data_IF_122731583883
#
_entry.id   IF_122731583883
#
_cell.length_a   1.000
_cell.length_b   1.000
_cell.length_c   1.000
_cell.angle_alpha   90.00
_cell.angle_beta   90.00
_cell.angle_gamma   90.00
#
_symmetry.space_group_name_H-M   'P 1'
#
loop_
_entity.id
_entity.type
_entity.pdbx_description
1 polymer ?
#
# COMPACT_ATOMS: atom_id res chain seq x y z
N UNK A 1 -19.91 -20.23 28.28
CA UNK A 1 -18.88 -19.60 26.59
C UNK A 1 -19.97 -20.58 26.14
N UNK A 2 -20.59 -19.82 24.67
CA UNK A 2 -20.96 -20.41 24.01
C UNK A 2 -20.26 -21.72 23.06
N UNK A 3 -21.12 -22.79 22.99
CA UNK A 3 -20.15 -23.89 22.26
C UNK A 3 -19.72 -23.31 20.96
N UNK A 4 -19.03 -23.88 20.43
CA UNK A 4 -18.17 -23.55 18.61
C UNK A 4 -18.35 -23.97 17.99
N UNK A 5 -18.47 -25.21 18.16
CA UNK A 5 -18.93 -26.82 17.70
C UNK A 5 -20.38 -25.98 17.04
N UNK A 6 -21.51 -26.04 18.38
CA UNK A 6 -22.68 -25.63 18.00
C UNK A 6 -23.32 -24.74 16.73
N UNK A 7 -22.22 -23.50 16.67
CA UNK A 7 -22.20 -22.42 15.63
C UNK A 7 -21.80 -23.15 14.51
N UNK A 8 -20.89 -23.80 14.31
CA UNK A 8 -19.78 -24.64 12.88
C UNK A 8 -21.00 -25.18 12.32
N UNK A 9 -21.91 -26.12 12.99
CA UNK A 9 -22.80 -27.05 12.65
C UNK A 9 -24.27 -26.35 12.16
N UNK A 10 -24.70 -25.15 12.72
CA UNK A 10 -25.75 -24.55 12.41
C UNK A 10 -25.14 -23.70 11.34
N UNK A 11 -23.93 -22.85 11.40
CA UNK A 11 -23.96 -22.44 9.62
C UNK A 11 -23.52 -23.04 8.96
N UNK A 12 -23.18 -24.34 8.85
CA UNK A 12 -23.08 -25.68 7.93
C UNK A 12 -24.10 -26.12 7.28
N UNK A 13 -25.28 -26.40 8.27
CA UNK A 13 -26.44 -26.42 7.63
C UNK A 13 -26.91 -25.63 7.15
N UNK A 14 -26.68 -24.31 6.67
CA UNK A 14 -27.15 -23.36 5.70
C UNK A 14 -26.57 -23.39 4.68
N UNK A 15 -25.27 -23.65 4.38
CA UNK A 15 -24.00 -23.22 4.22
C UNK A 15 -24.52 -23.39 2.44
N UNK A 16 -24.02 -22.90 1.38
CA UNK A 16 -24.26 -23.25 0.31
C UNK A 16 -23.28 -23.85 -0.32
N UNK A 17 -22.94 -25.03 -0.86
CA UNK A 17 -21.73 -25.91 -1.63
C UNK A 17 -21.08 -24.92 -1.97
N UNK A 18 -19.40 -25.13 -2.36
CA UNK A 18 -18.86 -24.32 -2.76
C UNK A 18 -18.64 -24.34 -4.40
N UNK A 19 -19.22 -25.58 -4.73
CA UNK A 19 -19.40 -25.29 -6.20
C UNK A 19 -20.52 -24.51 -6.89
N UNK A 20 -21.05 -24.18 -5.70
CA UNK A 20 -22.09 -23.01 -5.89
C UNK A 20 -21.78 -21.73 -5.56
N UNK A 21 -20.92 -21.41 -5.09
CA UNK A 21 -20.43 -20.09 -4.93
C UNK A 21 -19.86 -19.29 -6.14
N UNK A 22 -20.75 -18.42 -6.76
CA UNK A 22 -19.97 -17.48 -7.47
C UNK A 22 -19.43 -16.49 -7.36
N UNK A 23 -18.18 -16.54 -8.12
CA UNK A 23 -17.17 -15.58 -8.40
C UNK A 23 -16.79 -14.86 -9.20
N UNK A 24 -17.29 -15.02 -10.13
CA UNK A 24 -17.06 -14.00 -10.81
C UNK A 24 -16.78 -12.42 -10.95
N UNK A 25 -17.60 -12.14 -9.59
CA UNK A 25 -17.30 -10.59 -9.72
C UNK A 25 -16.34 -10.67 -9.18
N UNK A 26 -15.35 -11.41 -8.73
CA UNK A 26 -14.43 -11.59 -7.79
C UNK A 26 -13.25 -12.19 -8.37
N UNK A 27 -12.44 -12.04 -9.27
CA UNK A 27 -11.28 -13.34 -9.76
C UNK A 27 -10.76 -12.87 -8.75
N UNK A 28 -9.70 -14.60 -9.06
CA UNK A 28 -8.55 -14.84 -7.99
C UNK A 28 -7.51 -14.14 -8.70
N UNK A 29 -6.58 -14.00 -7.24
CA UNK A 29 -5.58 -12.86 -7.44
C UNK A 29 -4.20 -13.00 -7.99
N UNK A 30 -3.84 -13.13 -9.69
CA UNK A 30 -2.57 -13.97 -9.60
C UNK A 30 -1.11 -13.06 -8.94
N UNK A 31 -0.36 -13.84 -9.76
CA UNK A 31 0.74 -13.11 -8.83
C UNK A 31 1.49 -12.01 -9.47
N UNK A 32 1.09 -11.53 -10.72
CA UNK A 32 1.36 -10.45 -11.13
C UNK A 32 0.50 -9.58 -10.65
N UNK A 33 -0.75 -9.53 -10.57
CA UNK A 33 -1.65 -8.91 -9.67
C UNK A 33 -1.47 -8.46 -8.00
N UNK A 34 -0.73 -9.48 -7.69
CA UNK A 34 0.12 -9.15 -6.05
C UNK A 34 1.40 -7.83 -6.61
N UNK A 35 2.06 -8.35 -7.32
CA UNK A 35 2.90 -7.48 -7.89
C UNK A 35 3.10 -6.24 -7.97
N UNK A 36 1.81 -5.89 -8.49
CA UNK A 36 1.22 -4.41 -9.10
C UNK A 36 0.33 -3.94 -8.64
N UNK A 37 0.19 -4.69 -6.93
CA UNK A 37 -1.19 -4.22 -6.17
C UNK A 37 -0.59 -3.56 -5.28
N UNK A 38 -0.81 -2.07 -5.71
CA UNK A 38 -0.42 -1.27 -4.74
C UNK A 38 -1.36 -1.31 -3.34
N UNK A 39 -1.07 -2.23 -2.38
CA UNK A 39 -2.30 -2.29 -1.44
C UNK A 39 -2.66 -1.40 -0.84
N UNK A 40 -3.70 -0.81 -1.09
CA UNK A 40 -4.71 0.98 -0.25
C UNK A 40 -4.57 1.06 0.92
N UNK A 41 -3.79 -0.13 1.70
CA UNK A 41 -3.80 -0.09 3.29
C UNK A 41 -2.12 -0.24 3.33
N UNK A 42 -1.50 -0.44 2.32
CA UNK A 42 0.02 -0.63 2.48
C UNK A 42 0.42 0.64 2.86
N UNK A 43 1.32 1.08 4.31
CA UNK A 43 2.16 2.42 4.18
C UNK A 43 3.50 1.91 4.48
N UNK A 44 4.50 2.29 3.77
CA UNK A 44 6.28 1.63 3.83
C UNK A 44 5.64 2.48 5.52
N UNK A 45 7.10 1.53 6.29
CA UNK A 45 7.41 1.89 7.50
C UNK A 45 8.26 3.76 7.19
N UNK A 46 8.24 4.45 7.61
CA UNK A 46 8.70 5.71 7.73
C UNK A 46 10.10 5.85 8.63
N UNK A 47 10.82 6.28 8.41
CA UNK A 47 12.19 6.81 9.29
C UNK A 47 12.28 8.45 9.70
N UNK A 48 12.02 8.45 10.33
CA UNK A 48 12.20 9.80 10.97
C UNK A 48 14.01 10.29 11.01
N UNK A 49 14.14 11.05 9.92
CA UNK A 49 16.06 11.23 9.76
C UNK A 49 16.00 12.82 9.70
N UNK A 50 17.03 13.48 10.55
CA UNK A 50 17.59 14.45 10.07
C UNK A 50 18.15 14.85 8.73
N UNK A 51 17.79 15.46 7.76
CA UNK A 51 18.82 16.23 6.76
C UNK A 51 18.92 17.41 6.52
N UNK A 52 20.01 18.12 5.73
CA UNK A 52 19.82 19.02 5.13
C UNK A 52 19.39 18.82 3.61
N UNK A 53 18.58 20.60 3.23
CA UNK A 53 18.23 20.16 1.67
C UNK A 53 18.09 21.88 1.55
N UNK A 54 18.93 22.25 0.29
CA UNK A 54 18.90 23.31 -0.30
C UNK A 54 17.69 24.13 -0.09
N UNK A 55 17.48 25.43 0.18
CA UNK A 55 16.49 26.29 0.44
C UNK A 55 15.65 26.43 -0.88
N UNK A 56 15.89 26.57 -2.23
CA UNK A 56 15.45 26.38 -3.55
C UNK A 56 14.66 25.14 -3.73
N UNK A 57 15.02 24.20 -3.24
CA UNK A 57 14.27 22.87 -3.25
C UNK A 57 13.28 22.80 -2.18
N UNK A 58 13.26 22.93 -1.33
CA UNK A 58 12.36 23.03 -0.50
C UNK A 58 11.32 24.40 -0.57
N UNK A 59 11.81 25.34 -0.91
CA UNK A 59 10.77 26.30 -1.72
C UNK A 59 9.96 25.76 -2.67
N UNK A 60 10.36 25.17 -3.87
CA UNK A 60 9.93 23.87 -4.96
C UNK A 60 8.88 23.13 -4.16
N UNK A 61 9.25 22.33 -3.18
CA UNK A 61 8.37 21.54 -2.59
C UNK A 61 6.84 21.75 -1.80
N UNK A 62 7.15 22.74 -1.19
CA UNK A 62 6.31 23.93 -0.42
C UNK A 62 5.38 25.13 -1.84
N UNK A 63 5.83 24.82 -2.72
CA UNK A 63 5.27 25.65 -3.56
C UNK A 63 3.53 25.56 -4.19
N UNK A 64 2.90 24.07 -3.79
CA UNK A 64 1.79 23.52 -3.22
C UNK A 64 1.11 23.62 -2.08
N UNK A 65 1.44 24.12 -1.98
CA UNK A 65 1.24 24.10 -0.15
C UNK A 65 2.63 23.55 0.95
N UNK A 66 2.62 24.07 2.54
CA UNK A 66 3.61 24.05 3.50
C UNK A 66 2.92 22.38 3.88
N UNK A 67 2.03 22.46 3.86
CA UNK A 67 1.69 20.72 5.10
C UNK A 67 1.84 20.09 3.67
N UNK A 68 2.55 18.83 4.36
CA UNK A 68 2.40 17.82 3.36
C UNK A 68 3.84 17.98 2.49
N UNK A 69 4.57 18.53 2.64
CA UNK A 69 6.04 18.80 1.65
C UNK A 69 6.89 17.39 1.97
N UNK A 70 6.87 16.65 3.50
CA UNK A 70 7.44 15.34 3.84
C UNK A 70 7.00 14.11 3.02
N UNK A 71 5.78 14.37 2.48
CA UNK A 71 5.51 13.31 1.34
C UNK A 71 5.82 13.47 0.36
N UNK A 72 5.51 14.67 -0.37
CA UNK A 72 5.76 15.29 -1.68
C UNK A 72 7.51 14.57 -1.87
N UNK A 73 8.42 15.31 -0.74
CA UNK A 73 9.60 14.68 -0.91
C UNK A 73 9.78 12.83 -1.04
N UNK A 74 9.28 12.31 -0.13
CA UNK A 74 9.37 11.04 -0.16
C UNK A 74 8.49 10.33 -1.78
N UNK A 75 7.83 10.91 -2.28
CA UNK A 75 7.49 10.85 -3.62
C UNK A 75 8.80 11.11 -4.73
N UNK A 76 9.05 12.02 -4.93
CA UNK A 76 10.15 12.48 -5.67
C UNK A 76 11.27 11.62 -5.36
N UNK A 77 11.76 11.24 -4.34
CA UNK A 77 12.81 10.36 -4.09
C UNK A 77 12.16 9.04 -4.82
N UNK A 78 11.24 8.88 -4.50
CA UNK A 78 10.57 7.53 -5.13
C UNK A 78 10.32 7.31 -6.90
N UNK A 79 10.25 8.56 -7.16
CA UNK A 79 10.58 8.78 -8.53
C UNK A 79 11.60 8.46 -9.24
N UNK A 80 12.39 8.96 -8.93
CA UNK A 80 13.62 9.24 -9.36
C UNK A 80 14.37 8.09 -8.98
N UNK A 81 14.32 7.07 -8.36
CA UNK A 81 14.82 5.86 -8.21
C UNK A 81 14.05 4.98 -8.97
N UNK A 82 12.55 4.85 -9.09
CA UNK A 82 12.41 4.34 -10.30
C UNK A 82 12.63 4.40 -12.21
N UNK A 83 12.82 5.87 -12.17
CA UNK A 83 13.58 6.27 -13.01
C UNK A 83 15.14 6.44 -13.14
N UNK A 84 16.01 5.53 -12.54
CA UNK A 84 17.30 5.10 -12.54
C UNK A 84 17.98 6.46 -12.30
N UNK A 85 17.39 7.69 -11.48
CA UNK A 85 18.26 8.44 -11.35
C UNK A 85 19.85 8.06 -10.67
N UNK A 86 21.02 8.54 -11.34
CA UNK A 86 22.25 8.16 -10.80
C UNK A 86 22.79 9.27 -9.00
N UNK A 87 23.04 7.45 -8.39
CA UNK A 87 23.34 8.61 -7.22
C UNK A 87 24.76 8.83 -7.29
N UNK A 88 25.08 9.88 -7.20
CA UNK A 88 26.74 10.39 -6.94
C UNK A 88 27.43 9.74 -6.12
N UNK A 89 27.80 8.65 -6.22
CA UNK A 89 28.98 7.87 -4.70
C UNK A 89 30.33 9.54 -4.99
N UNK A 90 29.82 10.39 -3.49
CA UNK A 90 31.14 10.97 -3.24
C UNK A 90 32.45 10.31 -2.60
#
# INVERSE_FOLDING_TARGET
MRDLNKFIAKCEAKAVPDSLINTSDIPELTEDDFARGHFKYWKPLKKSITIRIDVDNLAWLQSGGAKGYQTKLNEVIRWARENKCPLVKG
#
